data_IF_965696187139
#
_entry.id   IF_965696187139
#
_cell.length_a   1.000
_cell.length_b   1.000
_cell.length_c   1.000
_cell.angle_alpha   90.00
_cell.angle_beta   90.00
_cell.angle_gamma   90.00
#
_symmetry.space_group_name_H-M   'P 1'
#
loop_
_entity.id
_entity.type
_entity.pdbx_description
1 polymer ?
#
# COMPACT_ATOMS: atom_id res chain seq x y z
N UNK A 1 -38.46 33.28 5.62
CA UNK A 1 -38.68 32.16 5.91
C UNK A 1 -38.74 31.42 4.45
N UNK A 2 -37.55 30.39 3.67
CA UNK A 2 -38.02 30.17 2.10
C UNK A 2 -37.80 28.36 2.43
N UNK A 3 -38.60 28.12 2.00
CA UNK A 3 -39.14 26.66 2.44
C UNK A 3 -37.96 25.68 1.32
N UNK A 4 -37.34 25.16 1.89
CA UNK A 4 -36.17 23.65 1.40
C UNK A 4 -37.20 22.53 1.56
N UNK A 5 -37.78 22.42 0.15
CA UNK A 5 -38.13 21.19 -0.19
C UNK A 5 -36.72 20.19 -0.40
N UNK A 6 -36.81 19.35 0.34
CA UNK A 6 -36.49 18.20 0.06
C UNK A 6 -36.45 17.00 -0.59
N UNK A 7 -36.02 16.99 -1.71
CA UNK A 7 -35.93 16.08 -2.47
C UNK A 7 -35.30 14.86 -2.20
N UNK A 8 -36.06 13.78 -1.91
CA UNK A 8 -35.90 12.53 -1.67
C UNK A 8 -35.00 11.95 -2.46
N UNK A 9 -33.86 11.47 -2.46
CA UNK A 9 -33.01 10.37 -3.39
C UNK A 9 -33.38 9.33 -2.89
N UNK A 10 -34.57 9.04 -4.55
CA UNK A 10 -34.04 7.90 -4.82
C UNK A 10 -33.70 6.82 -5.53
N UNK A 11 -32.70 6.31 -4.75
CA UNK A 11 -31.14 5.41 -4.90
C UNK A 11 -32.00 4.16 -3.70
N UNK A 12 -33.11 3.28 -4.23
CA UNK A 12 -33.30 2.36 -3.20
C UNK A 12 -34.20 0.85 -4.22
N UNK A 13 -33.72 1.08 -5.41
CA UNK A 13 -34.36 -0.03 -6.17
C UNK A 13 -33.43 -0.34 -7.39
N UNK A 14 -32.36 -1.22 -6.85
CA UNK A 14 -31.97 -2.22 -8.11
C UNK A 14 -31.13 -3.00 -7.53
N UNK A 15 -32.18 -3.63 -6.61
CA UNK A 15 -30.91 -5.04 -5.65
C UNK A 15 -31.78 -6.37 -5.68
N UNK A 16 -32.30 -6.99 -6.67
CA UNK A 16 -33.03 -7.85 -6.51
C UNK A 16 -32.68 -9.22 -7.34
N UNK A 17 -32.40 -10.22 -7.14
CA UNK A 17 -31.88 -11.90 -7.81
C UNK A 17 -30.46 -11.61 -8.45
N UNK A 18 -29.94 -12.28 -8.09
CA UNK A 18 -28.78 -13.44 -8.47
C UNK A 18 -28.30 -14.16 -7.30
N UNK A 19 -28.78 -15.16 -7.01
CA UNK A 19 -27.87 -15.95 -5.69
C UNK A 19 -27.30 -16.94 -6.27
N UNK A 20 -25.79 -17.19 -6.58
CA UNK A 20 -25.24 -17.62 -6.63
C UNK A 20 -24.17 -17.86 -5.98
N UNK A 21 -23.67 -18.46 -5.01
CA UNK A 21 -22.52 -18.51 -3.73
C UNK A 21 -20.84 -18.54 -5.18
N UNK A 22 -20.79 -18.30 -4.97
CA UNK A 22 -19.45 -17.51 -5.99
C UNK A 22 -18.53 -16.64 -4.73
N UNK A 23 -17.58 -17.15 -4.76
CA UNK A 23 -16.32 -15.87 -3.81
C UNK A 23 -16.50 -15.11 -4.89
N UNK A 24 -16.52 -13.85 -4.24
CA UNK A 24 -17.43 -12.29 -5.49
C UNK A 24 -15.55 -11.77 -5.71
N UNK A 25 -16.07 -11.38 -7.02
CA UNK A 25 -14.62 -10.51 -7.28
C UNK A 25 -14.11 -9.35 -7.07
N UNK A 26 -13.97 -8.72 -7.13
CA UNK A 26 -13.19 -7.50 -6.28
C UNK A 26 -11.69 -6.92 -5.82
N UNK A 27 -11.50 -6.21 -5.39
CA UNK A 27 -10.26 -5.68 -5.34
C UNK A 27 -10.00 -5.65 -3.49
N UNK A 28 -9.00 -6.68 -3.14
CA UNK A 28 -8.84 -6.74 -1.50
C UNK A 28 -7.58 -5.03 -1.73
N UNK A 29 -7.94 -4.45 -0.57
CA UNK A 29 -7.36 -3.32 -0.17
C UNK A 29 -6.19 -3.74 0.82
N UNK A 30 -5.13 -3.63 0.86
CA UNK A 30 -4.02 -3.14 1.67
C UNK A 30 -4.44 -3.72 3.30
N UNK A 31 -4.85 -5.22 3.89
CA UNK A 31 -4.76 -5.23 5.12
C UNK A 31 -3.46 -5.83 5.76
N UNK A 32 -2.91 -6.44 6.95
CA UNK A 32 -1.54 -6.67 7.64
C UNK A 32 -2.13 -8.13 7.49
N UNK A 33 -3.00 -8.55 8.15
CA UNK A 33 -3.40 -9.41 9.03
C UNK A 33 -3.85 -10.62 7.55
N UNK A 34 -4.37 -9.80 6.76
CA UNK A 34 -4.76 -11.03 5.37
C UNK A 34 -3.23 -11.04 4.65
N UNK A 35 -2.66 -9.91 4.46
CA UNK A 35 -0.80 -9.97 4.15
C UNK A 35 -0.59 -11.23 5.04
N UNK A 36 -0.13 -11.06 5.95
CA UNK A 36 0.57 -11.95 7.21
C UNK A 36 0.06 -13.45 6.63
N UNK A 37 -1.78 -14.13 6.90
CA UNK A 37 -1.91 -15.16 6.19
C UNK A 37 -1.45 -15.62 5.45
N UNK A 38 -1.19 -14.86 4.06
CA UNK A 38 -1.31 -15.13 2.78
C UNK A 38 0.20 -15.66 2.43
N UNK A 39 1.16 -14.63 3.25
CA UNK A 39 2.36 -14.83 3.60
C UNK A 39 2.92 -16.31 4.28
N UNK A 40 1.94 -16.79 5.27
CA UNK A 40 2.58 -17.98 6.03
C UNK A 40 2.63 -18.89 5.05
N UNK A 41 1.33 -18.99 4.39
CA UNK A 41 1.19 -20.25 3.11
C UNK A 41 2.02 -20.68 2.16
N UNK A 42 2.03 -18.52 1.45
CA UNK A 42 3.28 -18.91 -0.11
C UNK A 42 4.57 -19.02 0.45
N UNK A 43 5.13 -18.40 1.80
CA UNK A 43 6.66 -19.00 2.00
C UNK A 43 6.75 -20.39 2.58
N UNK A 44 5.50 -21.57 2.27
CA UNK A 44 5.71 -22.73 2.42
C UNK A 44 5.15 -23.34 1.42
N UNK A 45 5.22 -22.68 0.63
CA UNK A 45 4.70 -23.00 -0.68
C UNK A 45 3.42 -23.94 -0.78
N UNK A 46 2.62 -23.89 0.11
CA UNK A 46 1.66 -24.25 0.10
C UNK A 46 0.38 -23.52 -1.05
N UNK A 47 0.67 -21.99 -1.16
CA UNK A 47 -0.21 -21.21 -2.21
C UNK A 47 0.71 -20.27 -3.16
N UNK A 48 0.71 -20.39 -4.44
CA UNK A 48 1.39 -19.59 -5.40
C UNK A 48 0.44 -18.38 -5.61
N UNK A 49 1.22 -16.85 -4.79
CA UNK A 49 0.78 -15.48 -4.75
C UNK A 49 1.73 -14.55 -4.56
N UNK A 50 1.41 -13.98 -5.51
CA UNK A 50 2.63 -12.57 -5.19
C UNK A 50 2.13 -11.24 -4.58
N UNK A 51 2.78 -11.08 -3.45
CA UNK A 51 1.97 -10.22 -2.05
C UNK A 51 2.77 -8.88 -2.07
N UNK A 52 3.52 -8.67 -3.25
CA UNK A 52 4.26 -7.32 -3.59
C UNK A 52 4.24 -6.40 -4.30
N UNK A 53 2.64 -6.70 -4.79
CA UNK A 53 1.55 -5.47 -5.53
C UNK A 53 0.48 -5.37 -5.04
N UNK A 54 -0.25 -4.32 -4.80
CA UNK A 54 -1.34 -4.12 -3.85
C UNK A 54 -2.57 -3.07 -4.70
N UNK A 55 -4.05 -3.22 -4.71
CA UNK A 55 -4.49 -3.80 -3.76
C UNK A 55 -3.94 -5.53 -4.65
N UNK A 56 -4.34 -6.59 -4.21
CA UNK A 56 -5.09 -7.81 -4.76
C UNK A 56 -6.10 -7.65 -5.84
N UNK A 57 -6.61 -8.95 -6.04
CA UNK A 57 -8.41 -9.33 -6.28
C UNK A 57 -8.31 -10.15 -5.89
N UNK A 58 -9.50 -10.49 -5.52
CA UNK A 58 -9.95 -11.63 -4.89
C UNK A 58 -9.91 -13.22 -5.67
N UNK A 59 -10.13 -12.77 -6.80
CA UNK A 59 -9.98 -13.78 -7.72
C UNK A 59 -8.23 -14.52 -7.54
N UNK A 60 -7.79 -13.65 -7.32
CA UNK A 60 -5.95 -14.34 -7.60
C UNK A 60 -6.41 -14.72 -6.34
N UNK A 61 -6.71 -14.21 -5.18
CA UNK A 61 -6.40 -15.12 -3.85
C UNK A 61 -7.37 -15.98 -3.88
N UNK A 62 -8.41 -16.45 -4.39
CA UNK A 62 -9.46 -17.40 -4.88
C UNK A 62 -8.83 -18.73 -5.07
N UNK A 63 -8.41 -18.44 -6.82
CA UNK A 63 -7.44 -18.94 -7.56
C UNK A 63 -5.88 -19.61 -6.39
N UNK A 64 -5.50 -18.87 -6.19
CA UNK A 64 -4.03 -19.39 -5.35
C UNK A 64 -4.42 -19.97 -4.38
N UNK A 65 -5.92 -20.06 -3.12
CA UNK A 65 -6.30 -20.78 -2.43
C UNK A 65 -7.02 -22.18 -2.66
N UNK A 66 -7.52 -22.11 -3.91
CA UNK A 66 -8.12 -23.60 -4.46
C UNK A 66 -6.80 -24.63 -5.09
N UNK A 67 -6.07 -23.90 -5.76
CA UNK A 67 -4.93 -24.56 -5.60
C UNK A 67 -3.71 -24.77 -4.43
N UNK A 68 -4.34 -24.56 -3.29
CA UNK A 68 -3.20 -25.01 -2.38
C UNK A 68 -3.11 -26.25 -2.67
N UNK A 69 -1.42 -27.01 -2.10
CA UNK A 69 -0.98 -27.91 -1.78
C UNK A 69 -1.07 -27.96 -0.23
N UNK A 70 -2.27 -28.72 0.87
CA UNK A 70 -2.25 -28.70 1.95
C UNK A 70 -2.14 -30.24 1.98
N UNK A 71 -0.93 -30.14 3.45
CA UNK A 71 -0.71 -31.33 4.12
C UNK A 71 -0.95 -31.39 5.57
N UNK A 72 -1.18 -30.51 6.25
CA UNK A 72 -1.95 -30.84 7.50
C UNK A 72 -3.12 -29.82 7.65
N UNK A 73 -3.62 -29.87 9.45
CA UNK A 73 -4.75 -29.22 9.49
C UNK A 73 -4.42 -27.65 9.59
N UNK A 74 -3.16 -27.40 10.07
CA UNK A 74 -2.82 -26.41 10.02
C UNK A 74 -3.33 -25.05 8.74
N UNK A 75 -2.74 -25.46 8.01
CA UNK A 75 -2.52 -25.06 6.52
C UNK A 75 -4.04 -25.09 6.35
N UNK A 76 -5.18 -25.97 6.70
CA UNK A 76 -6.79 -26.26 6.07
C UNK A 76 -7.19 -25.14 7.08
N UNK A 77 -6.73 -24.56 8.33
CA UNK A 77 -7.83 -24.17 9.07
C UNK A 77 -7.03 -22.55 8.89
N UNK A 78 -6.04 -22.34 8.33
CA UNK A 78 -5.50 -20.91 7.97
C UNK A 78 -6.20 -20.37 6.44
N UNK A 79 -6.18 -21.73 5.30
CA UNK A 79 -6.99 -21.78 4.30
C UNK A 79 -8.86 -21.24 4.69
N UNK A 80 -8.88 -21.86 5.50
CA UNK A 80 -11.12 -21.76 5.65
C UNK A 80 -10.81 -20.05 6.52
N UNK A 81 -9.62 -19.57 7.21
CA UNK A 81 -9.65 -18.69 8.04
C UNK A 81 -9.73 -17.13 7.48
N UNK A 82 -9.23 -17.38 6.13
CA UNK A 82 -8.61 -16.12 5.02
C UNK A 82 -9.99 -16.28 4.01
N UNK A 83 -10.63 -17.52 3.60
CA UNK A 83 -12.07 -17.77 2.72
C UNK A 83 -12.99 -17.10 3.67
N UNK A 84 -13.52 -17.33 4.73
CA UNK A 84 -13.81 -16.67 5.97
C UNK A 84 -13.55 -14.79 5.77
N UNK A 85 -12.80 -14.32 6.21
CA UNK A 85 -12.41 -13.19 6.01
C UNK A 85 -12.91 -12.49 4.90
N UNK A 86 -12.41 -12.77 3.38
CA UNK A 86 -12.62 -12.43 2.56
C UNK A 86 -14.23 -12.51 2.31
N UNK A 87 -14.91 -13.43 2.63
CA UNK A 87 -16.76 -13.29 2.57
C UNK A 87 -17.27 -12.17 3.43
N UNK A 88 -16.95 -11.80 5.16
CA UNK A 88 -17.15 -11.02 5.85
C UNK A 88 -17.09 -9.63 4.96
N UNK A 89 -16.06 -9.47 4.45
CA UNK A 89 -15.69 -7.83 4.01
C UNK A 89 -16.52 -7.55 2.74
N UNK A 90 -16.93 -8.69 2.07
CA UNK A 90 -17.99 -8.08 0.51
C UNK A 90 -19.60 -8.33 1.33
N UNK A 91 -19.92 -7.71 0.07
CA UNK A 91 -21.88 -7.01 0.40
C UNK A 91 -21.77 -7.16 1.74
N UNK A 92 -21.08 -6.16 2.83
CA UNK A 92 -21.72 -5.38 3.78
C UNK A 92 -21.63 -3.78 4.17
N UNK A 93 -21.47 -3.53 5.35
CA UNK A 93 -21.78 -1.90 5.65
C UNK A 93 -20.78 -2.16 6.89
N UNK A 94 -19.84 -1.12 7.00
CA UNK A 94 -19.03 -1.52 8.12
C UNK A 94 -18.67 -0.07 8.73
N UNK A 95 -18.83 0.42 10.37
CA UNK A 95 -18.80 1.08 10.83
C UNK A 95 -17.02 1.16 11.61
N UNK A 96 -16.62 2.29 11.13
CA UNK A 96 -15.16 2.19 11.70
C UNK A 96 -15.10 3.39 12.55
N UNK A 97 -14.67 3.60 13.51
CA UNK A 97 -14.15 4.29 14.68
C UNK A 97 -12.49 4.33 15.01
N UNK A 98 -12.08 5.19 14.77
CA UNK A 98 -11.03 5.86 15.13
C UNK A 98 -10.27 6.21 16.12
N UNK A 99 -9.50 6.67 17.12
CA UNK A 99 -9.27 7.52 18.07
C UNK A 99 -7.68 7.40 18.35
N UNK A 100 -6.66 8.26 18.76
CA UNK A 100 -5.57 8.80 19.17
C UNK A 100 -5.33 9.77 19.87
N UNK A 101 -4.39 9.94 20.71
CA UNK A 101 -3.92 10.54 21.53
C UNK A 101 -3.16 11.71 20.95
N UNK A 102 -2.50 11.25 19.23
CA UNK A 102 -1.53 12.14 18.61
C UNK A 102 -1.32 11.13 17.50
N UNK A 103 0.15 11.75 16.96
CA UNK A 103 0.49 11.01 15.55
C UNK A 103 2.02 10.30 16.29
N UNK A 104 1.91 9.02 16.19
CA UNK A 104 3.23 8.60 16.10
C UNK A 104 4.44 9.14 15.53
N UNK A 105 5.47 9.36 16.20
CA UNK A 105 6.72 9.79 15.29
C UNK A 105 7.41 8.97 13.99
N UNK A 106 7.11 7.49 14.80
CA UNK A 106 8.12 6.68 13.57
C UNK A 106 7.07 6.15 12.45
N UNK A 107 7.88 6.53 11.27
CA UNK A 107 7.44 5.99 10.04
C UNK A 107 6.72 4.82 9.82
N UNK A 108 5.20 5.33 9.42
CA UNK A 108 4.21 4.08 9.70
C UNK A 108 4.43 3.04 8.41
N UNK A 109 4.03 1.59 8.26
CA UNK A 109 4.35 0.51 7.38
C UNK A 109 3.28 0.53 6.81
N UNK A 110 3.08 -0.96 5.93
CA UNK A 110 1.98 -1.44 5.53
C UNK A 110 0.51 -1.29 6.01
N UNK A 111 -0.26 -0.71 5.43
CA UNK A 111 -1.97 -0.64 6.26
C UNK A 111 -1.88 -0.25 7.31
N UNK A 112 -0.70 0.45 7.44
CA UNK A 112 -0.68 1.29 9.11
C UNK A 112 -0.47 2.69 9.26
N UNK A 113 -0.65 3.41 8.10
CA UNK A 113 -1.28 5.09 7.77
C UNK A 113 -2.23 5.16 8.18
N UNK A 114 -2.54 5.99 9.22
CA UNK A 114 -3.26 7.07 9.63
C UNK A 114 -3.61 8.70 9.51
N UNK A 115 -4.43 9.17 8.92
CA UNK A 115 -4.42 10.72 8.15
C UNK A 115 -5.12 11.44 8.99
N UNK A 116 -5.25 10.97 10.48
CA UNK A 116 -6.28 12.05 11.64
C UNK A 116 -5.83 11.44 13.08
N UNK A 117 -6.27 12.23 13.78
CA UNK A 117 -6.34 11.43 15.43
C UNK A 117 -7.34 11.26 15.61
N UNK A 118 -8.88 11.48 15.17
CA UNK A 118 -10.51 10.88 15.09
C UNK A 118 -10.71 10.48 13.53
N UNK A 119 -11.38 9.58 13.26
CA UNK A 119 -12.34 9.79 12.12
C UNK A 119 -12.99 8.25 12.95
N UNK A 120 -14.47 8.72 12.06
CA UNK A 120 -15.88 8.16 12.01
C UNK A 120 -15.61 7.71 10.55
N UNK A 121 -15.65 6.41 10.26
CA UNK A 121 -16.21 5.95 9.06
C UNK A 121 -17.58 5.37 8.74
N UNK A 122 -18.28 5.42 7.82
CA UNK A 122 -19.27 4.53 7.32
C UNK A 122 -18.89 4.03 5.95
N UNK A 123 -18.39 2.60 5.48
CA UNK A 123 -17.56 2.02 4.34
C UNK A 123 -19.02 0.92 3.97
N UNK A 124 -19.42 1.45 2.96
CA UNK A 124 -20.07 0.20 2.04
C UNK A 124 -19.71 -0.55 1.10
N UNK A 125 -19.76 -1.93 0.98
CA UNK A 125 -18.96 -2.59 -0.52
C UNK A 125 -19.90 -3.86 -0.62
N UNK A 126 -20.11 -3.53 -1.74
CA UNK A 126 -20.55 -4.18 -3.18
C UNK A 126 -20.55 -4.70 -4.08
N UNK A 127 -19.66 -6.07 -4.29
CA UNK A 127 -19.12 -7.13 -4.89
C UNK A 127 -19.61 -8.11 -5.73
N UNK A 128 -19.80 -8.32 -6.78
CA UNK A 128 -20.00 -9.22 -8.08
C UNK A 128 -19.00 -9.67 -8.84
N UNK A 129 -18.89 -10.79 -9.73
CA UNK A 129 -17.36 -11.27 -10.20
C UNK A 129 -17.17 -10.26 -11.25
N UNK A 130 -18.14 -9.28 -11.67
CA UNK A 130 -18.00 -8.75 -12.45
C UNK A 130 -18.18 -6.94 -12.13
N UNK A 131 -18.25 -6.29 -11.03
CA UNK A 131 -18.71 -5.38 -10.45
C UNK A 131 -17.86 -5.07 -9.28
N UNK A 132 -17.26 -4.44 -8.72
CA UNK A 132 -16.59 -3.52 -7.62
C UNK A 132 -16.89 -2.32 -7.28
N UNK A 133 -17.72 -2.02 -5.72
CA UNK A 133 -18.08 -0.56 -5.93
C UNK A 133 -17.78 -0.62 -3.74
N UNK A 134 -17.00 0.66 -3.73
CA UNK A 134 -16.30 0.86 -2.03
C UNK A 134 -16.98 2.15 -2.04
N UNK A 135 -18.10 2.77 -1.39
CA UNK A 135 -18.22 3.91 -0.99
C UNK A 135 -17.48 4.25 0.62
N UNK A 136 -17.08 5.26 0.85
CA UNK A 136 -16.48 5.26 2.54
C UNK A 136 -16.82 6.87 2.19
N UNK A 137 -17.67 7.00 3.03
CA UNK A 137 -17.89 8.47 3.99
C UNK A 137 -17.14 9.14 5.29
N UNK A 138 -16.16 9.44 5.75
CA UNK A 138 -15.33 9.36 6.75
C UNK A 138 -15.77 11.03 6.94
N UNK A 139 -15.71 11.38 8.38
CA UNK A 139 -15.96 12.14 9.61
C UNK A 139 -14.23 12.48 10.31
N UNK A 140 -14.14 13.47 10.13
CA UNK A 140 -12.65 13.50 10.48
C UNK A 140 -12.43 14.87 11.62
N UNK A 141 -11.25 14.48 12.71
CA UNK A 141 -10.65 15.75 13.48
C UNK A 141 -9.49 15.66 13.66
N UNK A 142 -8.71 16.85 14.14
CA UNK A 142 -7.23 16.43 14.08
C UNK A 142 -6.35 16.24 12.98
N UNK A 143 -6.55 16.72 12.02
CA UNK A 143 -6.04 15.66 10.51
C UNK A 143 -4.63 16.33 10.46
N UNK A 144 -3.62 15.33 10.21
CA UNK A 144 -2.27 15.05 9.79
C UNK A 144 -2.23 15.16 8.27
N UNK A 145 -2.77 15.42 7.83
CA UNK A 145 -2.79 16.11 5.84
C UNK A 145 -2.90 17.22 5.92
N UNK A 146 -2.42 17.68 5.14
CA UNK A 146 -2.98 19.72 4.26
C UNK A 146 -3.77 19.50 4.07
N UNK A 147 -4.42 20.91 4.26
CA UNK A 147 -5.30 21.35 3.60
C UNK A 147 -6.67 20.32 2.85
N UNK A 148 -6.84 19.20 3.89
CA UNK A 148 -7.93 18.40 3.66
C UNK A 148 -9.26 18.54 3.90
N UNK A 149 -10.28 18.23 3.75
CA UNK A 149 -11.87 18.40 4.43
C UNK A 149 -12.13 17.83 5.78
N UNK A 150 -12.94 17.96 6.52
CA UNK A 150 -13.39 17.51 7.77
C UNK A 150 -13.89 15.91 7.66
N UNK A 151 -14.56 16.37 6.46
CA UNK A 151 -15.89 15.42 5.77
C UNK A 151 -15.41 15.35 4.33
N UNK A 152 -14.82 13.58 4.34
CA UNK A 152 -14.95 13.46 2.77
C UNK A 152 -14.89 12.09 2.17
N UNK A 153 -14.45 11.25 1.09
CA UNK A 153 -14.80 10.45 0.79
C UNK A 153 -13.70 9.68 -0.08
N UNK A 154 -12.41 9.93 1.06
CA UNK A 154 -11.45 9.28 0.55
C UNK A 154 -11.59 7.87 0.85
N UNK A 155 -11.41 7.55 -0.17
CA UNK A 155 -10.92 5.80 -0.29
C UNK A 155 -12.10 4.68 -1.20
N UNK A 156 -13.14 5.68 -1.49
CA UNK A 156 -13.94 5.36 -2.27
C UNK A 156 -13.44 5.04 -3.81
N UNK A 157 -14.34 4.23 -4.30
CA UNK A 157 -13.88 3.77 -5.90
C UNK A 157 -14.81 3.03 -6.44
N UNK A 158 -15.19 2.83 -7.76
CA UNK A 158 -15.81 1.87 -8.36
C UNK A 158 -14.99 0.90 -9.54
N UNK A 159 -15.42 0.12 -9.88
CA UNK A 159 -14.78 -0.50 -10.71
C UNK A 159 -15.45 -1.81 -11.34
N UNK A 160 -15.34 -1.97 -12.50
CA UNK A 160 -15.62 -3.03 -13.50
C UNK A 160 -14.62 -4.19 -14.08
N UNK A 161 -14.80 -5.16 -14.81
CA UNK A 161 -13.68 -6.87 -14.87
C UNK A 161 -14.21 -6.83 -16.28
N UNK A 162 -13.32 -6.68 -17.26
CA UNK A 162 -13.06 -6.91 -18.42
C UNK A 162 -12.67 -7.82 -19.15
N UNK A 163 -13.26 -8.98 -19.51
CA UNK A 163 -12.32 -10.03 -19.63
C UNK A 163 -11.52 -10.52 -17.82
N UNK A 164 -9.68 -10.81 -18.10
CA UNK A 164 -9.04 -10.75 -17.02
C UNK A 164 -8.49 -9.42 -16.42
N UNK A 165 -9.16 -8.26 -16.47
CA UNK A 165 -8.91 -7.22 -16.39
C UNK A 165 -10.44 -6.46 -15.30
N UNK A 166 -9.33 -6.04 -13.73
CA UNK A 166 -10.14 -4.75 -13.47
C UNK A 166 -10.05 -2.87 -14.11
N UNK A 167 -10.80 -2.61 -13.99
CA UNK A 167 -10.95 -1.40 -14.44
C UNK A 167 -11.63 -0.29 -13.69
N UNK A 168 -10.88 0.21 -12.46
CA UNK A 168 -11.19 0.84 -11.26
C UNK A 168 -10.97 2.14 -11.47
N UNK A 169 -11.90 3.12 -10.85
CA UNK A 169 -11.82 4.64 -10.93
C UNK A 169 -11.81 5.28 -9.64
N UNK A 170 -11.14 6.34 -8.48
CA UNK A 170 -11.74 6.49 -7.34
C UNK A 170 -10.07 6.60 -6.26
N UNK A 171 -10.36 6.61 -5.02
CA UNK A 171 -9.22 6.74 -4.83
C UNK A 171 -8.75 5.01 -3.47
N UNK A 172 -8.07 5.02 -4.56
CA UNK A 172 -7.75 3.05 -3.92
C UNK A 172 -5.83 3.17 -3.38
N UNK A 173 -6.03 2.93 -2.42
CA UNK A 173 -4.62 2.05 -1.81
C UNK A 173 -3.51 1.32 -2.53
N UNK A 174 -2.64 1.63 -2.83
CA UNK A 174 -1.43 1.12 -3.13
C UNK A 174 -0.33 0.79 -2.23
N UNK A 175 0.49 -0.64 -2.92
CA UNK A 175 1.75 -0.82 -2.58
C UNK A 175 2.92 -1.46 -3.16
N UNK A 176 3.41 -0.89 -3.60
CA UNK A 176 4.53 -1.37 -4.64
C UNK A 176 5.82 -2.17 -4.42
N UNK A 177 6.04 -3.05 -3.69
CA UNK A 177 7.02 -3.78 -3.27
C UNK A 177 7.27 -4.55 -2.21
N UNK A 178 8.14 -5.29 -2.21
CA UNK A 178 7.82 -6.34 -0.94
C UNK A 178 8.24 -5.97 0.57
N UNK A 179 8.37 -4.84 0.95
CA UNK A 179 8.67 -4.23 2.02
C UNK A 179 7.45 -4.30 2.84
N UNK A 180 8.38 -4.33 4.07
CA UNK A 180 6.69 -4.39 5.07
C UNK A 180 6.30 -2.90 6.01
N UNK A 181 7.79 -1.93 6.11
CA UNK A 181 7.94 -0.68 6.70
C UNK A 181 7.52 0.13 5.76
N UNK A 182 8.09 -0.20 4.22
CA UNK A 182 8.12 0.54 3.16
C UNK A 182 8.16 0.06 2.06
N UNK A 183 7.69 0.81 0.79
CA UNK A 183 8.19 0.94 -0.42
C UNK A 183 9.05 2.18 -0.66
N UNK A 184 9.75 2.10 -1.69
CA UNK A 184 10.97 3.43 -2.40
C UNK A 184 9.53 4.09 -3.51
N UNK A 185 8.93 3.07 -4.00
CA UNK A 185 7.70 3.97 -5.33
C UNK A 185 6.16 4.35 -5.00
N UNK A 186 5.53 3.27 -4.33
CA UNK A 186 4.16 3.37 -3.40
C UNK A 186 3.92 2.95 -2.54
N UNK A 187 3.20 3.66 -1.16
CA UNK A 187 2.96 3.20 -0.43
C UNK A 187 1.68 3.58 -0.13
N UNK A 188 0.79 3.70 1.41
CA UNK A 188 0.06 4.39 1.65
C UNK A 188 0.06 5.44 2.96
N UNK A 189 1.16 5.82 2.50
CA UNK A 189 1.78 7.10 3.56
C UNK A 189 0.87 8.03 3.13
N UNK A 190 0.57 8.64 2.25
CA UNK A 190 0.05 9.59 1.33
C UNK A 190 -1.48 9.09 1.76
N UNK A 191 -2.73 9.81 1.78
CA UNK A 191 -3.75 9.20 0.77
C UNK A 191 -3.61 8.85 -0.76
N UNK A 192 -4.76 8.01 -0.79
CA UNK A 192 -4.62 7.53 -1.96
C UNK A 192 -4.70 8.97 -3.07
N UNK A 193 -4.00 8.38 -4.50
CA UNK A 193 -4.60 9.33 -5.72
C UNK A 193 -5.42 9.17 -6.17
N UNK A 194 -6.75 10.30 -6.93
CA UNK A 194 -7.54 9.89 -7.01
C UNK A 194 -7.24 9.63 -8.45
N UNK A 195 -8.01 8.82 -9.30
CA UNK A 195 -7.48 8.41 -10.74
C UNK A 195 -8.14 6.68 -11.09
N UNK A 196 -7.25 6.40 -12.49
CA UNK A 196 -7.77 4.91 -12.79
C UNK A 196 -6.65 4.36 -12.17
N UNK A 197 -7.08 2.58 -12.07
CA UNK A 197 -6.53 1.53 -11.84
C UNK A 197 -6.91 0.53 -12.45
N UNK A 198 -6.00 -0.16 -14.15
CA UNK A 198 -6.48 -0.69 -14.51
C UNK A 198 -5.21 -2.28 -14.12
N UNK A 199 -5.97 -3.23 -13.69
CA UNK A 199 -4.93 -4.48 -13.24
C UNK A 199 -5.43 -5.64 -13.64
N UNK A 200 -4.49 -7.00 -13.92
CA UNK A 200 -5.23 -8.39 -13.98
C UNK A 200 -6.39 -8.69 -13.32
N UNK A 201 -7.37 -9.50 -13.24
CA UNK A 201 -7.83 -9.74 -11.91
C UNK A 201 -7.34 -11.40 -11.53
N UNK A 202 -6.10 -12.48 -12.59
CA UNK A 202 -5.70 -13.21 -11.54
C UNK A 202 -4.10 -13.15 -12.13
N UNK A 203 -3.06 -13.75 -11.26
CA UNK A 203 -1.93 -14.17 -11.73
C UNK A 203 -1.43 -15.14 -12.29
N UNK A 204 -2.53 -16.03 -13.07
CA UNK A 204 -2.11 -17.22 -14.00
C UNK A 204 -1.01 -16.92 -14.90
N UNK A 205 -0.07 -17.57 -14.86
CA UNK A 205 0.99 -18.32 -16.16
C UNK A 205 0.36 -17.61 -17.61
N UNK A 206 1.49 -17.50 -18.33
CA UNK A 206 0.87 -17.38 -19.73
C UNK A 206 1.01 -19.44 -20.21
N UNK A 207 -0.36 -19.68 -21.18
CA UNK A 207 -0.12 -20.96 -21.77
C UNK A 207 0.87 -20.88 -22.57
N UNK A 208 0.74 -19.81 -23.66
CA UNK A 208 1.80 -20.07 -24.53
C UNK A 208 3.64 -20.67 -24.43
N UNK A 209 3.95 -21.60 -24.77
CA UNK A 209 5.09 -22.50 -24.21
C UNK A 209 6.44 -21.32 -24.17
N UNK A 210 6.60 -20.38 -25.03
CA UNK A 210 7.62 -19.41 -25.14
C UNK A 210 7.17 -18.43 -24.40
N UNK A 211 6.78 -18.14 -23.18
CA UNK A 211 5.94 -17.33 -22.49
C UNK A 211 6.33 -17.81 -21.23
N UNK A 212 5.73 -19.40 -21.17
CA UNK A 212 5.33 -19.82 -19.80
C UNK A 212 6.52 -19.71 -18.55
N UNK A 213 7.94 -19.51 -19.32
CA UNK A 213 8.97 -19.25 -18.27
C UNK A 213 8.70 -17.78 -17.55
N UNK A 214 7.88 -17.28 -17.58
CA UNK A 214 7.24 -16.14 -16.70
C UNK A 214 7.07 -16.33 -15.46
N UNK A 215 6.57 -17.78 -15.61
CA UNK A 215 5.82 -17.75 -14.60
C UNK A 215 4.71 -16.98 -13.85
N UNK A 216 3.85 -17.37 -12.92
CA UNK A 216 2.71 -15.96 -12.37
C UNK A 216 3.01 -14.63 -12.87
N UNK A 217 2.78 -13.99 -13.23
CA UNK A 217 2.73 -12.76 -13.08
C UNK A 217 1.47 -11.38 -12.85
N UNK A 218 1.69 -10.35 -13.06
CA UNK A 218 0.94 -9.22 -12.63
C UNK A 218 1.08 -8.11 -13.48
N UNK A 219 0.58 -7.30 -13.50
CA UNK A 219 0.51 -6.04 -14.36
C UNK A 219 -0.37 -4.30 -13.23
N UNK A 220 -0.07 -3.65 -12.69
CA UNK A 220 -0.73 -2.15 -12.34
C UNK A 220 -0.27 -1.29 -13.47
N UNK A 221 -1.16 -0.82 -14.16
CA UNK A 221 -1.54 0.77 -14.68
C UNK A 221 -2.27 2.18 -13.87
N UNK A 222 -1.43 2.77 -13.66
CA UNK A 222 -2.16 3.82 -13.04
C UNK A 222 -2.40 5.50 -13.41
N UNK A 223 -3.49 5.85 -13.61
CA UNK A 223 -3.44 7.13 -14.10
C UNK A 223 -3.94 8.35 -13.07
N UNK A 224 -4.04 9.07 -12.25
CA UNK A 224 -4.73 10.00 -11.54
C UNK A 224 -3.82 11.67 -11.28
N UNK A 225 -4.32 12.47 -10.39
CA UNK A 225 -4.04 13.37 -10.15
C UNK A 225 -3.73 13.57 -9.08
N UNK A 226 -2.25 14.41 -8.67
CA UNK A 226 -1.87 14.43 -7.20
C UNK A 226 -2.83 16.01 -6.96
N UNK A 227 -3.70 15.44 -5.66
CA UNK A 227 -4.13 16.74 -4.70
C UNK A 227 -3.61 17.90 -4.40
N UNK A 228 -3.73 18.99 -4.42
CA UNK A 228 -3.12 20.13 -3.64
C UNK A 228 -2.03 20.64 -3.73
N UNK A 229 -1.24 20.10 -5.01
CA UNK A 229 -0.10 20.35 -5.35
C UNK A 229 0.09 21.91 -5.65
N UNK A 230 0.64 22.69 -4.83
CA UNK A 230 0.61 23.90 -5.20
C UNK A 230 2.02 24.41 -5.69
N UNK A 231 2.85 23.79 -6.38
CA UNK A 231 3.90 24.46 -7.18
C UNK A 231 3.54 24.28 -8.59
N UNK A 232 2.96 23.26 -8.87
CA UNK A 232 2.81 23.06 -10.04
C UNK A 232 1.04 22.10 -9.87
N UNK A 233 -0.14 22.84 -10.11
CA UNK A 233 -1.52 22.95 -9.81
C UNK A 233 -1.82 21.78 -11.14
N UNK A 234 -2.76 20.74 -10.92
CA UNK A 234 -3.48 19.59 -11.28
C UNK A 234 -2.28 18.47 -12.38
N UNK A 235 -0.82 18.51 -11.58
CA UNK A 235 -0.21 17.75 -12.04
C UNK A 235 -0.44 16.13 -11.91
N UNK A 236 -0.10 15.39 -12.70
CA UNK A 236 -0.64 14.12 -13.11
C UNK A 236 0.34 13.11 -12.78
N UNK A 237 0.03 11.79 -12.09
CA UNK A 237 0.46 11.15 -12.04
C UNK A 237 0.40 9.69 -12.37
N UNK A 238 1.04 9.10 -13.27
CA UNK A 238 1.17 8.11 -14.09
C UNK A 238 1.91 6.89 -13.31
N UNK A 239 1.57 5.27 -13.25
CA UNK A 239 2.60 4.34 -12.74
C UNK A 239 2.06 3.47 -13.68
N UNK A 240 3.10 2.79 -13.42
CA UNK A 240 3.24 1.30 -14.10
C UNK A 240 4.30 0.03 -12.72
N UNK A 241 3.76 -0.85 -12.52
CA UNK A 241 4.44 -1.88 -12.31
C UNK A 241 3.89 -3.51 -12.87
N UNK A 242 4.88 -4.16 -12.82
CA UNK A 242 4.67 -5.24 -13.29
C UNK A 242 5.59 -6.28 -12.49
N UNK A 243 4.91 -7.70 -12.04
CA UNK A 243 5.67 -8.73 -11.30
C UNK A 243 5.47 -9.82 -12.27
N UNK A 244 6.81 -10.55 -11.65
CA UNK A 244 6.74 -11.97 -12.44
C UNK A 244 7.77 -12.96 -11.43
N UNK A 245 6.96 -14.48 -11.38
CA UNK A 245 7.50 -15.57 -10.34
C UNK A 245 7.96 -16.55 -11.41
N UNK A 246 8.74 -16.18 -12.25
CA UNK A 246 9.92 -17.40 -13.00
C UNK A 246 9.80 -18.59 -12.59
N UNK A 247 9.67 -18.57 -11.23
CA UNK A 247 10.26 -19.99 -10.18
C UNK A 247 9.14 -19.56 -8.72
N UNK A 248 9.18 -20.97 -8.24
CA UNK A 248 8.39 -20.64 -6.98
C UNK A 248 9.02 -20.07 -6.10
N UNK A 249 10.59 -20.07 -6.03
CA UNK A 249 11.39 -19.06 -5.53
C UNK A 249 11.60 -18.10 -5.04
N UNK A 250 11.38 -17.47 -6.83
CA UNK A 250 11.90 -15.80 -7.35
C UNK A 250 10.70 -15.11 -7.58
N UNK A 251 10.70 -13.84 -6.89
CA UNK A 251 10.09 -12.96 -7.89
C UNK A 251 10.69 -11.74 -8.04
N UNK A 252 10.52 -11.53 -9.11
CA UNK A 252 10.88 -9.91 -9.71
C UNK A 252 9.94 -9.03 -9.86
N UNK A 253 9.87 -7.33 -9.11
CA UNK A 253 9.59 -6.58 -9.69
C UNK A 253 9.98 -5.40 -10.76
N UNK A 254 9.13 -4.87 -11.31
CA UNK A 254 9.75 -3.30 -12.04
C UNK A 254 8.73 -2.87 -11.70
N UNK A 255 8.99 -1.33 -11.49
CA UNK A 255 8.07 0.07 -11.14
C UNK A 255 8.95 1.05 -11.70
N UNK A 256 7.79 1.77 -12.50
CA UNK A 256 7.73 3.56 -12.75
C UNK A 256 6.81 4.14 -12.46
N UNK A 257 6.91 5.59 -12.16
CA UNK A 257 6.03 6.37 -11.64
C UNK A 257 6.56 7.74 -12.53
N UNK A 258 5.71 8.49 -13.30
CA UNK A 258 6.24 9.78 -13.76
C UNK A 258 5.17 10.75 -13.33
N UNK A 259 5.80 12.02 -13.19
CA UNK A 259 4.73 13.26 -12.86
C UNK A 259 4.96 14.14 -14.12
N UNK A 260 3.68 14.21 -14.55
CA UNK A 260 3.43 14.95 -16.07
C UNK A 260 2.35 16.21 -15.73
N UNK A 261 2.71 16.84 -16.71
CA UNK A 261 2.04 17.95 -16.71
C UNK A 261 1.69 19.13 -15.34
N UNK A 262 0.48 19.61 -15.58
CA UNK A 262 0.23 20.41 -14.45
C UNK A 262 0.26 22.04 -15.11
N UNK A 263 -0.23 22.57 -14.43
CA UNK A 263 -0.70 23.93 -14.73
C UNK A 263 0.88 24.96 -15.39
N UNK A 264 1.30 25.70 -16.31
CA UNK A 264 2.35 25.89 -16.96
C UNK A 264 3.06 25.06 -17.52
N UNK A 265 2.67 23.94 -17.95
CA UNK A 265 3.20 22.94 -18.12
C UNK A 265 3.21 22.28 -19.65
N UNK A 266 3.79 21.54 -20.38
CA UNK A 266 3.72 20.95 -21.73
C UNK A 266 2.86 19.70 -20.97
N UNK A 267 1.53 19.75 -21.50
CA UNK A 267 0.39 18.87 -21.72
C UNK A 267 -0.36 18.05 -22.73
N UNK A 268 0.52 17.97 -23.62
CA UNK A 268 0.34 17.68 -25.12
C UNK A 268 0.67 16.58 -25.12
N UNK A 269 -0.12 15.42 -26.75
CA UNK A 269 0.38 13.76 -26.71
C UNK A 269 2.02 14.04 -26.70
N UNK A 270 2.66 14.94 -27.13
CA UNK A 270 4.65 15.10 -27.41
C UNK A 270 4.82 14.62 -26.33
N UNK A 271 4.24 15.81 -26.06
CA UNK A 271 4.95 15.63 -24.16
C UNK A 271 4.75 14.39 -23.26
N UNK A 272 3.39 14.21 -23.31
CA UNK A 272 3.37 12.60 -22.50
C UNK A 272 4.20 11.37 -22.72
N UNK A 273 4.17 11.49 -24.40
CA UNK A 273 5.53 10.17 -25.08
C UNK A 273 6.93 10.48 -24.46
N UNK A 274 7.06 11.96 -24.60
CA UNK A 274 8.69 12.04 -24.12
C UNK A 274 8.29 11.89 -22.70
N UNK A 275 7.52 12.21 -21.86
CA UNK A 275 7.57 11.88 -20.12
C UNK A 275 7.45 10.19 -20.14
N UNK A 276 6.53 9.76 -20.85
CA UNK A 276 6.75 8.17 -20.87
C UNK A 276 7.82 7.59 -21.29
N UNK A 277 8.69 8.24 -22.15
CA UNK A 277 9.90 7.96 -22.88
C UNK A 277 11.16 7.87 -22.50
N UNK A 278 10.84 8.75 -21.34
CA UNK A 278 12.36 9.11 -20.39
C UNK A 278 13.37 10.00 -20.72
N UNK A 279 12.77 10.81 -22.09
CA UNK A 279 13.66 12.04 -22.89
C UNK A 279 13.08 13.36 -21.82
N UNK A 280 13.27 13.31 -20.58
CA UNK A 280 13.18 14.59 -19.98
C UNK A 280 14.05 15.39 -19.86
N UNK A 281 15.34 15.08 -20.09
CA UNK A 281 16.46 16.03 -20.11
C UNK A 281 16.83 16.99 -21.47
N UNK A 282 15.69 17.90 -21.82
CA UNK A 282 16.09 18.13 -22.96
C UNK A 282 17.26 19.40 -22.39
N UNK A 283 17.74 19.86 -21.27
CA UNK A 283 18.52 21.17 -20.93
C UNK A 283 17.64 22.27 -20.76
N UNK A 284 16.69 21.95 -21.43
CA UNK A 284 15.69 23.43 -21.14
C UNK A 284 14.25 22.99 -20.09
N UNK A 285 14.36 23.86 -19.48
CA UNK A 285 13.36 23.85 -17.93
C UNK A 285 11.87 24.08 -18.79
N UNK A 286 11.69 25.05 -19.49
CA UNK A 286 10.36 25.30 -20.37
C UNK A 286 9.88 23.88 -21.27
N UNK A 287 10.52 22.64 -21.48
CA UNK A 287 10.54 21.64 -22.23
C UNK A 287 10.72 20.70 -21.60
N UNK A 288 11.06 20.27 -20.54
CA UNK A 288 11.40 19.06 -19.83
C UNK A 288 9.87 18.66 -19.26
N UNK A 289 9.59 17.69 -20.01
CA UNK A 289 8.32 16.52 -19.80
C UNK A 289 8.05 16.15 -18.74
N UNK A 290 7.97 16.32 -17.96
CA UNK A 290 8.04 15.47 -16.40
C UNK A 290 9.04 15.36 -15.40
N UNK A 291 8.77 14.53 -14.55
CA UNK A 291 9.91 13.57 -13.56
C UNK A 291 9.60 12.22 -13.19
N UNK A 292 10.19 11.34 -12.68
CA UNK A 292 10.49 10.25 -13.17
C UNK A 292 10.91 9.28 -11.95
N UNK A 293 10.58 8.45 -11.44
CA UNK A 293 11.27 6.94 -10.30
C UNK A 293 10.82 6.23 -11.21
N UNK A 294 12.09 5.13 -11.38
CA UNK A 294 11.96 3.73 -11.80
C UNK A 294 12.95 3.44 -10.98
N UNK A 295 12.37 1.66 -10.73
CA UNK A 295 13.56 0.77 -10.53
C UNK A 295 12.86 -0.75 -10.43
N UNK A 296 13.73 -1.69 -9.93
CA UNK A 296 13.65 -2.96 -9.65
C UNK A 296 13.50 -3.36 -8.23
N UNK A 297 12.80 -4.62 -7.48
CA UNK A 297 13.17 -4.96 -6.64
C UNK A 297 12.56 -6.73 -6.79
N UNK A 298 13.21 -7.49 -5.91
CA UNK A 298 13.59 -8.86 -5.88
C UNK A 298 13.00 -9.63 -4.76
N UNK A 299 12.78 -10.54 -4.50
CA UNK A 299 12.28 -11.71 -3.45
C UNK A 299 12.87 -13.05 -3.85
N UNK A 300 13.44 -13.61 -2.84
CA UNK A 300 13.84 -15.31 -3.02
C UNK A 300 13.36 -15.78 -1.22
N UNK A 301 12.74 -16.77 -1.68
CA UNK A 301 12.04 -17.40 -1.22
C UNK A 301 12.85 -18.75 -0.71
N UNK A 302 13.21 -19.38 0.69
CA UNK A 302 14.33 -20.08 0.62
C UNK A 302 13.62 -21.34 1.13
N UNK A 303 12.00 -21.40 1.43
CA UNK A 303 11.42 -22.85 1.40
C UNK A 303 11.52 -23.43 0.38
N UNK A 304 11.31 -23.08 -0.83
CA UNK A 304 11.51 -24.40 -2.24
C UNK A 304 13.01 -24.93 -1.71
N UNK A 305 13.75 -24.32 -1.55
CA UNK A 305 15.18 -24.45 -2.17
C UNK A 305 16.22 -25.13 -0.69
N UNK A 306 15.33 -25.00 0.73
CA UNK A 306 16.17 -25.91 1.63
C UNK A 306 15.60 -26.15 2.96
N UNK A 307 14.16 -25.38 2.91
CA UNK A 307 12.89 -25.80 3.70
C UNK A 307 12.68 -25.26 5.03
N UNK A 308 12.86 -23.67 4.92
CA UNK A 308 13.46 -22.78 5.94
C UNK A 308 12.43 -21.88 5.32
N UNK A 309 11.03 -21.51 6.09
CA UNK A 309 10.15 -20.51 5.90
C UNK A 309 10.65 -19.24 6.08
N UNK A 310 11.90 -18.78 5.17
CA UNK A 310 12.56 -17.63 5.21
C UNK A 310 12.36 -17.04 3.89
N UNK A 311 12.29 -15.58 3.83
CA UNK A 311 12.61 -14.73 2.77
C UNK A 311 13.59 -14.03 2.57
N UNK A 312 14.85 -13.33 1.63
CA UNK A 312 15.24 -12.28 1.15
C UNK A 312 14.53 -11.59 0.31
N UNK A 313 14.45 -9.92 0.50
CA UNK A 313 14.02 -8.93 -0.42
C UNK A 313 15.01 -8.31 -0.25
N UNK A 314 14.37 -7.08 -1.60
CA UNK A 314 15.56 -6.02 -1.86
C UNK A 314 14.80 -4.93 -2.95
N UNK A 315 14.44 -3.62 -2.76
CA UNK A 315 14.21 -2.80 -3.66
C UNK A 315 15.07 -1.91 -4.44
N UNK A 316 15.26 -1.20 -5.50
CA UNK A 316 16.12 -0.31 -6.10
C UNK A 316 15.37 0.86 -6.68
N UNK A 317 15.51 1.98 -6.02
CA UNK A 317 14.34 2.84 -7.24
C UNK A 317 15.76 4.12 -7.37
N UNK A 318 15.57 5.16 -8.74
CA UNK A 318 16.27 6.10 -8.76
C UNK A 318 15.24 7.17 -9.24
N UNK A 319 15.63 8.69 -9.08
CA UNK A 319 15.27 9.69 -9.75
C UNK A 319 15.45 10.05 -10.77
N UNK A 320 17.05 9.58 -11.91
CA UNK A 320 17.19 10.08 -12.87
C UNK A 320 17.84 8.89 -13.35
N UNK A 321 17.51 9.57 -14.95
CA UNK A 321 18.77 8.00 -15.48
C UNK A 321 19.80 8.37 -16.30
N UNK A 322 20.65 7.54 -16.34
CA UNK A 322 21.58 8.02 -16.37
C UNK A 322 22.31 6.02 -17.51
N UNK A 323 21.89 6.91 -18.99
CA UNK A 323 21.88 6.20 -20.10
C UNK A 323 20.60 5.57 -19.77
N UNK A 324 20.24 3.70 -19.48
CA UNK A 324 19.52 3.37 -19.41
C UNK A 324 18.80 2.84 -18.27
N UNK A 325 19.86 3.09 -17.36
CA UNK A 325 20.01 2.55 -16.06
C UNK A 325 19.49 3.71 -14.96
N UNK A 326 18.71 3.68 -13.84
CA UNK A 326 18.49 4.77 -12.84
C UNK A 326 19.42 5.01 -11.45
N UNK A 327 19.89 6.01 -11.94
CA UNK A 327 20.91 6.71 -11.16
C UNK A 327 20.31 7.96 -10.05
N UNK A 328 21.39 7.93 -8.90
CA UNK A 328 20.21 8.95 -7.95
C UNK A 328 19.54 7.83 -6.73
N UNK A 329 20.41 6.77 -6.46
CA UNK A 329 19.06 6.03 -6.17
C UNK A 329 19.18 5.67 -4.47
N UNK A 330 17.96 5.01 -4.00
CA UNK A 330 17.34 4.59 -2.82
C UNK A 330 17.86 3.22 -2.83
N UNK A 331 17.98 2.63 -1.48
CA UNK A 331 17.88 1.25 -1.76
C UNK A 331 16.67 0.97 -0.53
N UNK A 332 16.49 -0.40 -0.55
CA UNK A 332 15.99 -0.97 0.98
C UNK A 332 16.07 -2.39 0.71
N UNK A 333 16.11 -2.74 1.36
CA UNK A 333 16.15 -4.76 2.03
C UNK A 333 15.95 -4.88 2.67
N UNK A 334 15.23 -6.40 3.64
CA UNK A 334 15.56 -6.91 4.45
C UNK A 334 15.12 -8.82 4.39
N UNK A 335 15.23 -9.28 5.50
CA UNK A 335 14.78 -10.90 5.71
C UNK A 335 13.21 -10.80 6.73
N UNK A 336 12.16 -11.91 6.26
CA UNK A 336 11.30 -12.11 6.66
C UNK A 336 11.29 -13.68 7.10
N UNK A 337 10.51 -14.21 7.88
CA UNK A 337 10.04 -15.47 8.72
C UNK A 337 8.75 -15.82 8.91
N UNK A 338 8.24 -16.69 8.74
CA UNK A 338 6.90 -17.46 9.10
C UNK A 338 7.16 -18.43 9.48
N UNK A 339 6.95 -18.61 10.91
CA UNK A 339 7.21 -19.96 11.75
C UNK A 339 5.87 -20.06 12.34
N UNK A 340 6.00 -21.70 12.78
CA UNK A 340 5.07 -21.62 14.00
C UNK A 340 5.60 -21.96 15.07
N UNK A 341 5.19 -21.46 16.15
CA UNK A 341 5.50 -21.29 17.60
C UNK A 341 4.36 -21.64 18.29
N UNK A 342 4.48 -22.76 19.39
CA UNK A 342 3.40 -23.20 20.14
C UNK A 342 2.52 -23.48 19.44
N UNK A 343 2.14 -23.83 18.08
CA UNK A 343 1.26 -24.24 17.27
C UNK A 343 0.22 -23.42 17.18
N UNK A 344 0.98 -21.82 16.50
CA UNK A 344 -0.11 -21.43 16.38
C UNK A 344 1.17 -20.16 15.13
N UNK A 345 0.84 -19.17 14.24
CA UNK A 345 1.64 -18.90 13.53
C UNK A 345 2.25 -17.46 13.96
N UNK A 346 3.76 -17.81 13.75
CA UNK A 346 4.59 -16.53 14.15
C UNK A 346 5.57 -15.73 13.17
N UNK A 347 5.29 -14.71 12.97
CA UNK A 347 5.65 -13.88 11.94
C UNK A 347 6.68 -12.98 11.98
N UNK A 348 8.16 -12.57 11.50
CA UNK A 348 8.97 -11.49 11.62
C UNK A 348 9.36 -10.92 10.89
N UNK A 349 10.14 -9.93 11.05
CA UNK A 349 10.38 -8.88 9.58
C UNK A 349 11.96 -8.74 10.44
N UNK A 350 13.01 -7.66 9.52
CA UNK A 350 14.26 -6.86 9.58
C UNK A 350 14.52 -6.03 8.23
N UNK A 351 14.08 -4.84 8.57
CA UNK A 351 14.18 -4.08 7.37
C UNK A 351 14.73 -2.80 7.50
N UNK A 352 15.53 -2.29 6.49
CA UNK A 352 16.48 -0.82 6.28
C UNK A 352 15.72 -0.57 4.97
N UNK A 353 16.12 1.23 4.82
CA UNK A 353 16.21 1.47 3.82
C UNK A 353 16.94 2.57 4.42
N UNK A 354 17.49 3.58 2.90
CA UNK A 354 18.01 4.28 2.34
C UNK A 354 17.29 5.42 1.23
N UNK A 355 16.78 6.57 1.75
CA UNK A 355 16.51 7.24 0.62
C UNK A 355 17.36 8.39 0.39
N UNK A 356 18.63 8.71 1.26
CA UNK A 356 19.89 9.86 1.51
C UNK A 356 20.52 10.01 0.18
N UNK A 357 20.52 9.12 -0.62
CA UNK A 357 21.69 8.51 -1.87
C UNK A 357 22.56 9.42 -2.03
N UNK A 358 23.76 9.21 -1.01
CA UNK A 358 24.68 9.49 -0.30
C UNK A 358 25.87 9.20 -2.21
N UNK A 359 26.06 8.64 -3.05
CA UNK A 359 26.89 8.26 -4.03
C UNK A 359 26.66 8.92 -4.76
N UNK A 360 26.02 10.38 -5.44
CA UNK A 360 26.05 11.37 -6.34
C UNK A 360 25.22 12.36 -5.89
N UNK A 361 23.96 12.52 -5.31
CA UNK A 361 23.80 13.89 -4.64
C UNK A 361 23.11 13.45 -3.78
N UNK A 362 24.00 13.94 -2.35
CA UNK A 362 22.71 13.66 -1.04
C UNK A 362 21.55 14.30 -1.00
N UNK A 363 20.27 13.72 -0.63
CA UNK A 363 18.76 14.16 -0.32
C UNK A 363 18.12 14.53 -1.51
N UNK A 364 18.48 13.74 -2.55
CA UNK A 364 18.18 14.48 -4.21
C UNK A 364 16.42 13.57 -4.04
N UNK A 365 16.39 12.25 -3.48
CA UNK A 365 15.09 11.29 -3.56
C UNK A 365 14.03 12.04 -3.07
N UNK A 366 12.62 11.44 -4.13
CA UNK A 366 11.56 12.78 -3.94
C UNK A 366 11.93 14.13 -4.20
N UNK A 367 12.52 14.76 -4.74
CA UNK A 367 12.94 16.53 -5.23
C UNK A 367 13.27 16.48 -6.81
N UNK A 368 12.40 17.78 -6.95
CA UNK A 368 12.56 17.90 -8.04
C UNK A 368 12.69 19.41 -8.32
N UNK A 369 13.17 19.97 -9.31
CA UNK A 369 13.57 21.33 -9.40
C UNK A 369 12.12 22.32 -10.16
N UNK A 370 11.89 21.71 -11.31
CA UNK A 370 10.67 22.01 -11.42
C UNK A 370 8.83 21.19 -10.69
N UNK A 371 8.88 20.64 -10.43
CA UNK A 371 8.12 19.70 -9.47
C UNK A 371 8.71 20.40 -8.07
N UNK A 372 8.44 21.37 -7.76
CA UNK A 372 8.67 21.93 -6.28
C UNK A 372 8.67 20.53 -4.67
N UNK A 373 6.95 21.16 -4.86
CA UNK A 373 6.51 19.84 -3.97
C UNK A 373 6.94 18.58 -3.64
N UNK A 374 8.21 18.13 -5.13
CA UNK A 374 8.32 16.68 -5.12
C UNK A 374 7.50 15.83 -4.76
N UNK A 375 7.75 14.43 -4.41
CA UNK A 375 7.05 13.58 -5.04
C UNK A 375 6.03 12.97 -3.31
N UNK A 376 4.77 14.12 -3.26
CA UNK A 376 4.53 13.86 -2.24
C UNK A 376 2.85 14.71 -2.43
N UNK A 377 1.80 14.63 -1.34
CA UNK A 377 0.91 14.50 -1.26
C UNK A 377 0.37 15.04 -0.38
N UNK A 378 -0.57 16.75 -0.68
CA UNK A 378 -0.72 16.67 1.11
C UNK A 378 0.20 16.69 2.36
N UNK A 379 1.31 16.69 2.24
CA UNK A 379 2.66 17.16 2.84
C UNK A 379 3.24 15.67 3.07
N UNK A 380 2.22 14.57 3.03
CA UNK A 380 2.53 12.81 2.90
C UNK A 380 3.37 12.27 1.62
N UNK A 381 4.64 11.46 1.89
CA UNK A 381 5.29 11.09 0.91
C UNK A 381 4.62 9.19 0.21
N UNK A 382 4.45 10.06 -1.19
CA UNK A 382 4.27 8.65 -1.64
C UNK A 382 4.43 7.63 -2.21
N UNK A 383 6.29 7.74 -1.44
CA UNK A 383 6.85 6.69 -1.51
C UNK A 383 6.86 6.01 0.00
N UNK A 384 8.27 5.67 0.24
CA UNK A 384 8.77 5.39 1.60
C UNK A 384 8.38 6.46 2.75
N UNK A 385 7.18 5.96 4.20
CA UNK A 385 6.36 6.84 4.79
C UNK A 385 8.02 7.65 5.52
N UNK A 386 8.84 7.57 5.61
CA UNK A 386 10.37 8.63 6.48
C UNK A 386 10.89 9.85 5.32
N UNK A 387 9.72 9.30 4.41
CA UNK A 387 10.05 10.74 3.15
C UNK A 387 11.61 10.04 2.38
N UNK A 388 11.65 11.37 1.34
CA UNK A 388 13.17 11.77 1.32
C UNK A 388 14.27 12.05 2.03
N UNK A 389 15.91 11.68 2.06
CA UNK A 389 16.66 12.28 2.36
C UNK A 389 16.93 11.37 4.06
N UNK A 390 16.45 10.15 3.92
CA UNK A 390 16.43 9.22 5.17
C UNK A 390 16.90 8.03 5.31
N UNK A 391 17.11 7.39 6.38
CA UNK A 391 17.42 6.43 6.80
C UNK A 391 16.98 5.29 7.96
N UNK A 392 16.51 4.41 7.83
CA UNK A 392 15.59 3.61 8.57
C UNK A 392 16.03 2.20 8.69
N UNK A 393 15.84 1.66 9.98
CA UNK A 393 15.91 0.01 10.43
C UNK A 393 14.82 -0.04 10.80
N UNK A 394 13.91 -1.04 10.95
CA UNK A 394 12.76 -1.81 12.01
C UNK A 394 12.81 -3.21 11.75
N UNK A 395 12.50 -3.98 12.41
CA UNK A 395 11.85 -4.70 13.20
C UNK A 395 10.58 -5.03 13.46
N UNK A 396 10.11 -6.18 13.55
CA UNK A 396 8.59 -6.71 13.35
C UNK A 396 8.69 -7.94 13.98
N UNK A 397 7.66 -8.39 15.53
CA UNK A 397 7.31 -9.76 15.83
C UNK A 397 5.86 -9.29 15.74
N UNK A 398 5.20 -10.67 15.16
CA UNK A 398 3.42 -10.61 15.13
C UNK A 398 3.12 -12.29 15.58
N UNK A 399 2.68 -12.18 16.56
CA UNK A 399 2.31 -13.71 17.17
C UNK A 399 0.68 -13.80 17.04
N UNK A 400 0.12 -15.15 16.69
CA UNK A 400 -1.40 -15.32 16.07
C UNK A 400 -1.51 -15.93 17.69
N UNK A 401 -2.12 -15.78 18.49
CA UNK A 401 -2.49 -15.95 20.07
C UNK A 401 -3.37 -17.49 19.79
N UNK A 402 -4.46 -17.03 19.26
CA UNK A 402 -5.72 -17.84 18.62
C UNK A 402 -6.25 -17.40 17.28
N UNK A 403 -7.39 -17.47 16.71
CA UNK A 403 -8.16 -17.73 15.56
C UNK A 403 -8.56 -16.17 15.65
N UNK A 404 -8.59 -15.15 16.80
CA UNK A 404 -9.48 -14.09 17.16
C UNK A 404 -8.47 -13.05 17.87
N UNK A 405 -7.41 -13.81 18.08
CA UNK A 405 -6.28 -12.67 18.81
C UNK A 405 -4.90 -12.82 18.17
N UNK A 406 -4.26 -11.52 18.13
CA UNK A 406 -3.00 -11.04 17.47
C UNK A 406 -2.21 -10.20 18.52
N UNK A 407 -0.94 -10.44 18.72
CA UNK A 407 -0.09 -9.38 19.17
C UNK A 407 1.33 -9.43 18.55
N UNK A 408 1.34 -7.48 18.22
CA UNK A 408 2.44 -7.68 17.70
C UNK A 408 3.49 -6.50 19.00
N UNK A 409 4.62 -6.94 18.43
CA UNK A 409 5.81 -6.12 18.80
C UNK A 409 6.76 -5.44 17.64
N UNK A 410 6.66 -3.86 17.49
CA UNK A 410 7.39 -3.22 16.58
C UNK A 410 8.86 -2.38 17.22
N UNK A 411 9.75 -2.26 16.28
CA UNK A 411 10.86 -1.28 16.88
C UNK A 411 11.51 -0.73 15.66
N UNK A 412 11.61 0.33 15.54
CA UNK A 412 12.52 1.18 14.92
C UNK A 412 13.26 2.11 15.26
N UNK A 413 14.31 2.29 14.55
CA UNK A 413 15.35 3.67 14.74
C UNK A 413 15.67 4.19 12.79
N UNK A 414 15.07 5.63 13.49
CA UNK A 414 15.06 6.46 12.06
C UNK A 414 15.41 7.40 11.87
N UNK A 415 16.75 8.19 10.97
CA UNK A 415 16.97 9.58 10.87
C UNK A 415 16.27 9.96 9.43
N UNK A 416 15.62 11.09 9.50
CA UNK A 416 14.78 11.37 8.54
C UNK A 416 15.10 12.96 8.21
N UNK A 417 15.29 13.12 6.92
CA UNK A 417 15.23 14.70 6.34
C UNK A 417 16.36 14.94 7.17
N UNK A 418 16.74 14.74 6.77
CA UNK A 418 18.99 14.44 7.53
C UNK A 418 19.23 15.87 6.92
N UNK A 419 19.49 16.50 5.71
CA UNK A 419 19.22 17.89 5.25
C UNK A 419 18.01 19.28 5.51
N UNK A 420 17.38 18.78 6.18
CA UNK A 420 16.32 19.70 6.64
C UNK A 420 15.23 20.73 5.40
N UNK A 421 15.02 19.84 4.42
CA UNK A 421 14.24 19.58 3.30
C UNK A 421 13.38 20.18 3.59
N UNK A 422 12.52 21.33 2.97
CA UNK A 422 10.96 21.66 3.49
C UNK A 422 9.95 21.04 2.74
N UNK A 423 10.30 20.29 1.63
CA UNK A 423 9.27 19.49 0.72
C UNK A 423 8.81 18.10 1.86
N UNK A 424 10.05 17.50 2.58
CA UNK A 424 9.03 16.28 3.59
C UNK A 424 8.56 17.42 4.83
N UNK A 425 7.24 17.48 4.33
CA UNK A 425 6.51 17.93 5.49
C UNK A 425 5.73 17.18 6.74
N UNK A 426 6.41 16.16 6.19
CA UNK A 426 5.67 14.44 7.37
C UNK A 426 7.08 15.04 8.64
N UNK A 427 8.07 14.83 7.83
CA UNK A 427 9.38 15.24 9.16
C UNK A 427 10.26 16.35 8.42
N UNK A 428 9.69 18.11 9.04
CA UNK A 428 10.17 19.31 8.79
C UNK A 428 11.72 19.42 8.95
N UNK A 429 12.44 18.66 9.87
CA UNK A 429 13.41 18.88 10.29
C UNK A 429 14.54 17.63 10.08
N UNK A 430 15.42 17.98 10.26
CA UNK A 430 16.44 16.59 10.18
C UNK A 430 16.12 16.26 11.78
N UNK A 431 15.95 14.73 12.17
CA UNK A 431 15.62 14.15 13.38
C UNK A 431 16.08 12.54 13.28
N UNK A 432 16.39 12.09 14.58
CA UNK A 432 16.77 11.01 14.82
C UNK A 432 15.39 10.15 15.97
N UNK A 433 14.70 9.68 15.53
CA UNK A 433 13.79 8.66 15.97
C UNK A 433 14.11 7.40 16.62
N UNK A 434 13.83 6.87 17.95
CA UNK A 434 13.74 5.60 18.10
C UNK A 434 12.86 5.42 18.97
N UNK A 435 11.81 3.95 18.79
CA UNK A 435 10.78 3.34 19.62
C UNK A 435 10.51 2.20 19.25
N UNK A 436 9.44 1.78 20.08
CA UNK A 436 9.20 0.89 20.30
C UNK A 436 7.59 1.11 19.82
N UNK A 437 6.43 0.30 19.17
CA UNK A 437 5.24 -0.01 19.28
C UNK A 437 4.78 -1.67 19.46
N UNK A 438 3.57 -1.57 20.52
CA UNK A 438 2.91 -3.03 20.67
C UNK A 438 1.42 -2.58 20.27
N UNK A 439 1.08 -3.48 19.34
CA UNK A 439 0.08 -3.87 18.94
C UNK A 439 -0.85 -5.28 19.56
N UNK A 440 -2.35 -5.10 19.45
CA UNK A 440 -3.00 -6.18 19.92
C UNK A 440 -4.25 -5.54 18.99
N UNK A 441 -4.95 -7.39 17.99
CA UNK A 441 -5.76 -7.32 17.34
C UNK A 441 -6.59 -8.55 17.89
N UNK A 442 -7.85 -7.97 18.16
CA UNK A 442 -9.20 -8.71 18.73
C UNK A 442 -10.75 -8.87 17.86
N UNK A 443 -10.70 -9.71 17.37
CA UNK A 443 -12.05 -10.09 16.80
C UNK A 443 -13.18 -10.75 18.01
N UNK A 444 -14.30 -10.03 18.60
CA UNK A 444 -15.02 -10.04 19.24
C UNK A 444 -16.05 -10.55 18.33
N UNK A 445 -16.34 -12.26 18.60
CA UNK A 445 -17.64 -12.62 18.06
C UNK A 445 -17.94 -12.54 17.01
N UNK A 446 -17.04 -12.08 16.04
CA UNK A 446 -17.18 -11.75 14.32
C UNK A 446 -17.81 -10.64 14.32
N UNK A 447 -18.15 -9.78 15.52
CA UNK A 447 -18.94 -8.83 15.23
C UNK A 447 -18.11 -7.58 15.46
N UNK A 448 -16.93 -7.20 16.11
CA UNK A 448 -16.25 -6.52 16.30
C UNK A 448 -15.23 -6.54 16.21
N UNK A 449 -14.52 -5.85 15.44
CA UNK A 449 -12.67 -6.21 14.89
C UNK A 449 -12.53 -4.83 16.10
N UNK A 450 -11.59 -4.91 17.02
CA UNK A 450 -10.41 -3.98 17.20
C UNK A 450 -9.15 -4.07 17.34
N UNK A 451 -8.18 -2.79 16.98
CA UNK A 451 -6.70 -2.94 16.62
C UNK A 451 -6.50 -1.78 17.16
N UNK A 452 -5.76 -2.45 18.44
CA UNK A 452 -5.12 -1.27 19.63
C UNK A 452 -3.93 -1.49 19.31
N UNK A 453 -3.10 -0.04 19.72
CA UNK A 453 -1.89 0.48 19.48
C UNK A 453 -1.62 1.13 20.38
N UNK A 454 -0.29 0.99 21.49
CA UNK A 454 0.82 1.86 22.24
C UNK A 454 2.07 1.97 21.66
N UNK A 455 2.80 3.37 22.05
CA UNK A 455 4.22 3.61 21.68
C UNK A 455 4.95 4.01 22.63
N UNK A 456 6.01 4.35 22.78
CA UNK A 456 7.07 5.15 23.19
C UNK A 456 8.35 5.52 22.51
N UNK A 457 8.47 6.54 22.23
CA UNK A 457 9.66 6.80 21.16
C UNK A 457 10.05 8.19 22.07
N UNK A 458 11.45 8.03 21.04
CA UNK A 458 12.14 9.36 21.56
C UNK A 458 12.82 10.20 20.12
N UNK A 459 13.29 11.26 20.60
CA UNK A 459 13.30 12.05 19.44
C UNK A 459 14.58 12.88 19.91
N UNK A 460 15.87 13.18 18.95
CA UNK A 460 16.93 14.05 19.38
C UNK A 460 16.09 15.46 19.38
N UNK A 461 15.36 15.70 19.10
CA UNK A 461 14.39 17.02 18.49
C UNK A 461 13.37 17.45 19.93
N UNK A 462 12.53 16.19 20.51
CA UNK A 462 11.95 16.36 21.58
C UNK A 462 12.58 16.31 22.72
N UNK A 463 12.98 16.88 23.94
CA UNK A 463 13.77 16.36 24.98
C UNK A 463 12.97 15.41 25.75
N UNK A 464 11.24 15.01 25.32
CA UNK A 464 10.75 14.19 26.16
C UNK A 464 10.08 13.27 25.29
N UNK A 465 9.81 11.75 26.09
CA UNK A 465 9.42 10.87 25.15
C UNK A 465 7.89 11.22 24.88
N UNK A 466 7.87 10.27 23.65
CA UNK A 466 6.44 10.41 23.10
C UNK A 466 6.03 9.27 23.82
N UNK A 467 4.68 9.02 24.58
CA UNK A 467 4.12 8.71 24.61
C UNK A 467 2.40 8.39 24.20
N UNK A 468 2.21 7.40 23.24
CA UNK A 468 0.87 7.54 22.72
C UNK A 468 0.15 5.81 22.45
N UNK A 469 -1.70 5.78 22.81
CA UNK A 469 -1.94 5.17 22.31
C UNK A 469 -3.05 5.52 20.88
N UNK A 470 -3.48 4.32 20.19
CA UNK A 470 -4.47 3.85 19.17
C UNK A 470 -5.29 3.06 19.52
N UNK A 471 -6.81 3.35 19.11
CA UNK A 471 -7.78 2.58 18.89
C UNK A 471 -8.47 2.31 17.83
N UNK A 472 -8.83 1.39 16.75
CA UNK A 472 -9.91 1.30 15.73
C UNK A 472 -10.76 0.22 16.10
N UNK A 473 -12.16 0.60 16.08
CA UNK A 473 -12.84 -0.56 16.44
C UNK A 473 -13.88 -0.36 15.00
N UNK A 474 -14.18 -1.81 14.64
CA UNK A 474 -14.76 -2.00 13.26
C UNK A 474 -15.59 -2.94 13.57
N UNK A 475 -17.17 -2.74 13.15
CA UNK A 475 -18.58 -3.01 13.23
C UNK A 475 -18.93 -3.61 12.35
N UNK A 476 -18.57 -4.98 11.23
CA UNK A 476 -19.26 -4.83 9.95
C UNK A 476 -20.64 -5.78 10.35
N UNK A 477 -21.61 -5.24 8.86
CA UNK A 477 -23.33 -6.05 9.30
C UNK A 477 -23.11 -6.22 7.37
N UNK A 478 -23.61 -7.45 7.97
CA UNK A 478 -24.46 -7.82 6.24
C UNK A 478 -25.27 -7.55 5.96
N UNK A 479 -25.87 -7.49 4.63
CA UNK A 479 -27.35 -7.43 4.26
C UNK A 479 -26.99 -8.79 3.54
#
# INVERSE_FOLDING_TARGET
MKNIKLTKLAIFTLLSAISGSTLAGGLVLPDNNLRNDLAWLSERNVIQISLSTWPLSSEEITRALNNANITNNEQEALVQRIKQQLNRTKNSVQLQTYLSTGKSPMPQGFAQSEYSDFRYTVEGNYSTDDVDLNLKANAERARRVENGSDYNLNGSYGGVKVWNQWISFGEIPQWWGPGHDGSLIRTDAARPVTGFLLQRADQSPFETPWLSWIGSWQYQLTAGQIKQYSSQPHTKLIGLRMTMNPTDFFELGGSRVVMWGGEGRPNNWNSFWNAMAGRDNTGDVNDDPGNQLAGLDAKIKLYPLIGLPVSIYGQMIGEDEAGMFPSKNAFMGGIEGYHTAWGQPLSWYIEGANTHTEWNKNGVMYRHFIYKDGYYQQGAPLGHAMGGDGRMISGKVEYTLDDDNRVSTRLVYAKVNKESYPQNKAYPRSETIKGIDLGWWHNFDDRVNTDAKVWVSQSDYNTRDDVGASVMVTLPFKW
#
